data_IF_917026347945
#
_entry.id   IF_917026347945
#
_cell.length_a   1.000
_cell.length_b   1.000
_cell.length_c   1.000
_cell.angle_alpha   90.00
_cell.angle_beta   90.00
_cell.angle_gamma   90.00
#
_symmetry.space_group_name_H-M   'P 1'
#
loop_
_entity.id
_entity.type
_entity.pdbx_description
1 polymer ?
#
# COMPACT_ATOMS: atom_id res chain seq x y z
N UNK A 1 -12.32 -7.43 5.52
CA UNK A 1 -12.05 -8.22 5.72
C UNK A 1 -11.52 -7.77 7.30
N UNK A 2 -11.61 -8.73 8.02
CA UNK A 2 -11.27 -8.74 9.93
C UNK A 2 -9.75 -8.65 10.54
N UNK A 3 -9.07 -8.19 11.10
CA UNK A 3 -8.37 -8.59 11.66
C UNK A 3 -7.28 -9.99 11.85
N UNK A 4 -6.41 -9.54 10.56
CA UNK A 4 -5.62 -11.17 10.43
C UNK A 4 -4.07 -10.88 10.17
N UNK A 5 -3.27 -11.99 10.86
CA UNK A 5 -2.22 -12.01 10.98
C UNK A 5 -1.18 -11.82 9.46
N UNK A 6 0.04 -11.14 9.73
CA UNK A 6 0.31 -11.15 7.77
C UNK A 6 1.51 -11.32 8.13
N UNK A 7 2.10 -11.86 9.18
CA UNK A 7 3.58 -12.43 9.20
C UNK A 7 4.05 -13.65 7.78
N UNK A 8 3.09 -14.51 7.52
CA UNK A 8 3.54 -15.25 6.20
C UNK A 8 3.51 -14.14 4.86
N UNK A 9 3.18 -13.37 4.95
CA UNK A 9 3.08 -12.61 3.63
C UNK A 9 3.92 -11.67 3.49
N UNK A 10 4.54 -11.11 4.31
CA UNK A 10 5.64 -10.40 4.52
C UNK A 10 7.17 -10.94 4.09
N UNK A 11 6.89 -12.59 4.63
CA UNK A 11 7.91 -13.09 3.60
C UNK A 11 8.45 -12.75 2.57
N UNK A 12 7.12 -12.70 1.59
CA UNK A 12 7.30 -12.27 0.03
C UNK A 12 8.27 -11.46 -0.81
N UNK A 13 8.74 -11.87 -1.30
CA UNK A 13 9.44 -11.02 -2.14
C UNK A 13 8.68 -9.13 -2.86
N UNK A 14 7.51 -9.63 -2.78
CA UNK A 14 6.64 -8.73 -3.76
C UNK A 14 6.09 -8.21 -3.20
N UNK A 15 6.34 -8.00 -1.72
CA UNK A 15 5.48 -7.48 -0.11
C UNK A 15 7.11 -6.34 0.74
N UNK A 16 6.86 -5.26 -0.15
CA UNK A 16 7.92 -4.28 0.62
C UNK A 16 7.01 -3.92 1.98
N UNK A 17 8.09 -3.84 3.36
CA UNK A 17 7.70 -3.54 5.01
C UNK A 17 8.60 -2.60 5.26
N UNK A 18 8.24 -1.79 5.49
CA UNK A 18 8.62 -0.31 5.95
C UNK A 18 8.07 -0.17 7.59
N UNK A 19 8.79 -0.46 8.61
CA UNK A 19 8.47 -0.72 9.84
C UNK A 19 9.01 0.66 11.16
N UNK A 20 8.21 1.39 11.70
CA UNK A 20 8.91 2.19 12.47
C UNK A 20 9.45 1.75 13.42
N UNK A 21 10.86 2.58 14.61
CA UNK A 21 11.21 2.06 15.65
C UNK A 21 10.24 1.50 16.32
N UNK A 22 10.27 0.65 17.70
CA UNK A 22 9.49 0.44 18.61
C UNK A 22 9.38 1.44 19.43
N UNK A 23 7.60 1.71 19.78
CA UNK A 23 6.83 2.79 20.43
C UNK A 23 7.01 2.85 21.62
N UNK A 24 7.56 4.02 22.24
CA UNK A 24 8.11 4.41 23.60
C UNK A 24 6.68 4.68 24.38
N UNK A 25 6.16 5.33 23.72
CA UNK A 25 4.80 6.05 23.98
C UNK A 25 3.94 4.75 22.98
N UNK A 26 2.76 5.40 23.64
CA UNK A 26 1.74 4.66 22.83
C UNK A 26 0.77 5.76 21.70
N UNK A 27 0.36 5.02 20.54
CA UNK A 27 0.18 6.06 19.69
C UNK A 27 -1.08 6.02 18.93
N UNK A 28 -1.86 6.86 18.89
CA UNK A 28 -3.17 6.74 18.45
C UNK A 28 -3.47 7.10 17.54
N UNK A 29 -4.19 6.26 16.38
CA UNK A 29 -4.58 6.57 15.13
C UNK A 29 -5.82 6.34 14.76
N UNK A 30 -6.67 7.86 14.14
CA UNK A 30 -8.00 7.52 14.23
C UNK A 30 -8.49 8.51 13.29
N UNK A 31 -8.95 8.43 12.21
CA UNK A 31 -9.29 8.49 10.88
C UNK A 31 -9.14 8.12 9.26
N UNK A 32 -8.94 8.97 8.51
CA UNK A 32 -8.86 8.64 7.51
C UNK A 32 -7.58 8.57 7.01
N UNK A 33 -6.85 7.23 6.69
CA UNK A 33 -5.05 6.85 6.29
C UNK A 33 -5.24 7.07 4.65
N UNK A 34 -4.23 7.71 4.32
CA UNK A 34 -3.74 7.80 3.12
C UNK A 34 -1.98 7.30 2.61
N UNK A 35 -1.56 6.36 2.02
CA UNK A 35 -0.37 6.60 1.36
C UNK A 35 -0.01 7.29 -0.01
N UNK A 36 0.89 8.28 0.12
CA UNK A 36 1.22 9.03 -1.04
C UNK A 36 2.70 8.81 -1.38
N UNK A 37 2.18 7.87 -2.73
CA UNK A 37 3.73 7.05 -3.26
C UNK A 37 4.37 7.51 -4.47
N UNK A 38 5.76 7.72 -4.40
CA UNK A 38 6.39 7.81 -5.57
C UNK A 38 6.46 6.82 -6.35
N UNK A 39 5.93 6.08 -7.31
CA UNK A 39 6.36 4.86 -8.16
C UNK A 39 6.43 5.03 -9.70
N UNK A 40 7.18 3.98 -10.47
CA UNK A 40 7.47 3.56 -11.50
C UNK A 40 7.22 2.42 -11.50
N UNK A 41 6.98 1.85 -12.64
CA UNK A 41 6.72 0.31 -13.75
C UNK A 41 7.12 -0.08 -14.69
N UNK A 42 7.81 -1.17 -15.25
CA UNK A 42 7.46 -1.79 -16.47
C UNK A 42 6.67 -1.63 -17.07
N UNK A 43 5.49 -1.58 -16.82
CA UNK A 43 4.42 -1.80 -17.25
C UNK A 43 3.51 -0.71 -17.39
N UNK A 44 2.42 -0.59 -18.32
CA UNK A 44 1.77 0.46 -19.02
C UNK A 44 0.48 0.92 -17.97
N UNK A 45 0.19 -0.22 -16.84
CA UNK A 45 -0.27 -0.26 -16.08
C UNK A 45 -0.12 -1.35 -14.96
N UNK A 46 -0.79 -1.59 -13.81
CA UNK A 46 -0.19 -1.64 -12.39
C UNK A 46 -1.33 -1.48 -11.60
N UNK A 47 -1.65 -2.12 -10.31
CA UNK A 47 -1.81 -1.25 -9.18
C UNK A 47 -0.62 -1.50 -7.88
N UNK A 48 -0.89 -0.57 -7.13
CA UNK A 48 -0.23 -0.46 -5.83
C UNK A 48 -1.39 -0.98 -4.53
N UNK A 49 -1.04 -1.49 -3.69
CA UNK A 49 -1.83 -1.83 -2.37
C UNK A 49 -1.07 -1.29 -1.35
N UNK A 50 -1.38 -0.70 0.03
CA UNK A 50 -1.29 -0.27 0.92
C UNK A 50 -1.88 -0.60 2.19
N UNK A 51 -1.30 -1.36 2.84
CA UNK A 51 -1.22 -1.71 4.11
C UNK A 51 -0.73 -1.27 5.66
N UNK A 52 -1.61 -0.65 6.28
CA UNK A 52 -1.07 -0.30 7.65
C UNK A 52 -1.26 -1.50 8.69
N UNK A 53 -0.03 -2.35 9.31
CA UNK A 53 -0.46 -2.96 10.05
C UNK A 53 0.27 -2.74 12.32
N UNK A 54 -0.13 -3.59 12.52
CA UNK A 54 0.06 -2.91 14.26
C UNK A 54 0.79 -4.51 14.20
N UNK A 55 2.51 -4.13 14.46
CA UNK A 55 3.34 -5.24 14.69
C UNK A 55 3.77 -5.22 16.15
N UNK A 56 2.99 -6.07 17.24
CA UNK A 56 3.10 -6.68 18.46
C UNK A 56 4.26 -7.36 18.77
N UNK A 57 5.00 -7.00 20.39
CA UNK A 57 6.16 -7.63 20.28
C UNK A 57 6.51 -9.23 20.28
N UNK A 58 5.80 -9.49 20.06
CA UNK A 58 5.64 -11.30 19.93
C UNK A 58 6.02 -11.64 18.38
N UNK A 59 5.81 -10.29 17.10
CA UNK A 59 6.17 -10.73 16.07
C UNK A 59 4.82 -10.61 15.40
N UNK A 60 3.35 -10.15 15.67
CA UNK A 60 2.13 -10.63 15.00
C UNK A 60 2.53 -9.58 14.26
N UNK A 61 1.79 -9.56 13.05
CA UNK A 61 1.50 -8.08 12.03
C UNK A 61 0.10 -8.21 12.17
N UNK A 62 -0.53 -7.64 12.64
CA UNK A 62 -2.05 -7.75 12.38
C UNK A 62 -2.74 -6.11 11.61
N UNK A 63 -3.25 -6.95 10.94
CA UNK A 63 -4.08 -6.14 9.81
C UNK A 63 -4.94 -5.33 10.23
N UNK A 64 -4.49 -3.40 9.85
CA UNK A 64 -5.05 -2.45 10.80
C UNK A 64 -6.36 -1.75 9.54
N UNK A 65 -5.39 -1.25 8.34
CA UNK A 65 -6.13 -0.90 7.68
C UNK A 65 -5.33 -0.99 5.97
N UNK A 66 -6.06 -1.40 5.01
CA UNK A 66 -5.83 -1.20 3.74
C UNK A 66 -6.25 -0.47 2.55
N UNK A 67 -5.73 -0.12 1.64
CA UNK A 67 -6.35 0.50 0.54
C UNK A 67 -5.27 -0.08 -0.96
N UNK A 68 -5.80 0.08 -2.29
CA UNK A 68 -5.96 -0.08 -3.78
C UNK A 68 -5.77 1.11 -4.30
N UNK A 69 -5.09 1.36 -5.54
CA UNK A 69 -4.89 2.34 -6.66
C UNK A 69 -4.72 1.46 -7.81
N UNK A 70 -5.33 1.19 -8.79
CA UNK A 70 -5.34 0.92 -10.08
C UNK A 70 -4.86 2.53 -10.43
N UNK A 71 -3.08 2.08 -11.19
CA UNK A 71 -2.57 3.30 -11.33
C UNK A 71 -3.09 4.21 -12.63
N UNK A 72 -3.94 3.43 -13.61
CA UNK A 72 -4.66 4.01 -14.85
C UNK A 72 -5.48 5.04 -14.36
N UNK A 73 -5.97 5.02 -12.61
CA UNK A 73 -6.99 5.92 -12.43
C UNK A 73 -6.51 6.90 -11.22
N UNK A 74 -5.22 6.96 -11.71
CA UNK A 74 -4.11 8.31 -10.24
C UNK A 74 -4.58 9.32 -10.84
N UNK A 75 -5.10 9.61 -11.87
CA UNK A 75 -5.72 11.01 -12.02
C UNK A 75 -7.33 11.58 -11.80
N UNK A 76 -7.77 10.09 -11.43
CA UNK A 76 -9.33 10.38 -10.72
C UNK A 76 -10.30 9.08 -11.79
N UNK A 77 -11.41 8.68 -10.94
CA UNK A 77 -12.03 7.40 -11.85
C UNK A 77 -12.73 7.66 -12.98
N UNK A 78 -12.44 9.14 -13.23
CA UNK A 78 -13.67 9.67 -14.68
C UNK A 78 -12.93 8.95 -15.84
N UNK A 79 -11.41 9.28 -15.62
CA UNK A 79 -10.76 8.98 -16.81
C UNK A 79 -9.75 7.86 -16.40
N UNK A 80 -9.37 7.47 -17.62
CA UNK A 80 -7.97 5.96 -17.38
C UNK A 80 -6.59 7.02 -18.50
N UNK A 81 -5.67 6.76 -17.27
CA UNK A 81 -4.04 7.15 -18.05
C UNK A 81 -2.87 6.33 -17.92
N UNK A 82 -2.80 6.00 -19.30
CA UNK A 82 -1.91 4.76 -18.74
C UNK A 82 -0.19 5.72 -18.29
N UNK A 83 0.78 4.74 -17.45
CA UNK A 83 1.99 4.62 -17.27
C UNK A 83 3.13 4.77 -18.63
N UNK A 84 3.97 5.45 -19.10
CA UNK A 84 5.51 5.10 -19.44
C UNK A 84 6.01 4.35 -18.84
N UNK A 85 6.31 3.24 -19.27
CA UNK A 85 7.72 2.68 -18.61
C UNK A 85 8.81 3.11 -18.23
N UNK A 86 8.66 2.92 -16.85
CA UNK A 86 10.36 3.41 -16.24
C UNK A 86 10.09 4.82 -15.67
N UNK A 87 9.18 5.85 -16.08
CA UNK A 87 8.73 6.93 -15.28
C UNK A 87 7.98 7.25 -13.80
N UNK A 88 8.31 7.81 -13.57
CA UNK A 88 8.31 7.95 -11.88
C UNK A 88 6.70 8.80 -12.07
N UNK A 89 5.62 8.27 -11.19
CA UNK A 89 4.37 8.75 -11.14
C UNK A 89 4.17 8.94 -9.07
N UNK A 90 3.61 10.42 -9.09
CA UNK A 90 2.96 10.39 -7.38
C UNK A 90 1.80 9.98 -7.42
N UNK A 91 1.07 9.12 -7.10
CA UNK A 91 0.05 8.38 -7.06
C UNK A 91 -0.41 7.98 -5.41
N UNK A 92 -2.08 8.46 -4.96
CA UNK A 92 -2.71 8.86 -3.53
C UNK A 92 -3.29 6.95 -3.50
N UNK A 93 -2.88 6.31 -2.68
CA UNK A 93 -3.60 5.12 -2.04
C UNK A 93 -4.83 5.34 -1.02
N UNK A 94 -6.09 5.50 -0.82
CA UNK A 94 -6.47 5.95 -0.47
C UNK A 94 -7.07 4.04 1.07
N UNK A 95 -6.47 4.30 2.18
CA UNK A 95 -6.59 3.04 2.68
C UNK A 95 -8.33 3.04 3.26
N UNK A 96 -8.81 4.14 3.37
CA UNK A 96 -10.41 3.79 4.61
C UNK A 96 -9.70 4.32 5.86
N UNK A 97 -10.77 4.56 6.95
CA UNK A 97 -11.02 4.88 7.94
C UNK A 97 -10.30 3.95 9.08
N UNK A 98 -9.52 4.20 10.28
CA UNK A 98 -9.49 2.80 11.39
C UNK A 98 -9.47 4.27 12.34
N UNK A 99 -9.81 3.21 13.50
CA UNK A 99 -9.39 3.64 15.17
C UNK A 99 -8.63 2.78 15.72
N UNK A 100 -7.21 3.08 15.66
CA UNK A 100 -6.51 2.01 16.49
C UNK A 100 -5.41 2.56 17.57
N UNK A 101 -5.72 2.08 18.79
CA UNK A 101 -4.32 2.14 19.91
C UNK A 101 -2.99 1.48 19.03
N UNK A 102 -1.87 2.15 18.89
CA UNK A 102 -0.79 1.37 18.85
C UNK A 102 -0.19 1.34 20.35
N UNK A 103 -0.03 0.08 21.04
CA UNK A 103 0.57 0.21 22.75
C UNK A 103 2.23 0.98 22.69
N UNK A 104 2.57 1.08 23.84
CA UNK A 104 4.06 1.37 23.64
C UNK A 104 4.63 -0.30 23.87
N UNK A 105 5.45 -0.64 22.81
CA UNK A 105 6.09 -2.02 22.36
C UNK A 105 5.44 -2.27 21.21
N UNK A 106 4.98 -1.81 20.48
CA UNK A 106 4.39 -1.81 19.28
C UNK A 106 5.42 -0.91 18.30
N UNK A 107 5.02 -1.70 16.87
CA UNK A 107 5.54 -0.86 15.72
C UNK A 107 3.92 -0.73 15.31
N UNK A 108 4.48 0.72 14.09
CA UNK A 108 3.72 0.68 13.18
C UNK A 108 4.54 0.15 11.91
N UNK A 109 3.35 -0.42 10.93
CA UNK A 109 4.46 -1.22 9.79
C UNK A 109 3.41 -0.26 8.43
N UNK A 110 3.85 0.08 7.72
CA UNK A 110 3.31 -0.16 6.32
C UNK A 110 4.28 -1.27 4.97
N UNK A 111 2.94 -1.97 4.70
CA UNK A 111 3.57 -3.17 3.58
C UNK A 111 3.14 -2.29 2.25
N UNK A 112 3.37 -2.75 1.07
CA UNK A 112 3.16 -2.05 0.00
C UNK A 112 3.56 -3.28 -0.98
N UNK A 113 2.84 -3.40 -1.97
CA UNK A 113 3.00 -4.39 -2.90
C UNK A 113 1.83 -4.04 -4.19
N UNK A 114 1.71 -4.77 -4.77
CA UNK A 114 0.81 -4.95 -6.35
C UNK A 114 -0.18 -6.20 -6.65
N UNK A 115 -0.60 -5.99 -5.33
CA UNK A 115 -1.92 -7.13 -5.39
C UNK A 115 -2.00 -7.50 -3.84
N UNK A 116 -3.49 -8.01 -3.78
CA UNK A 116 -4.46 -8.06 -2.90
C UNK A 116 -5.40 -8.79 -2.93
N UNK A 117 -4.90 -10.23 -3.73
CA UNK A 117 -6.35 -11.12 -4.13
C UNK A 117 -6.64 -12.08 -2.89
N UNK A 118 -8.10 -12.52 -2.86
CA UNK A 118 -8.83 -11.99 -3.87
C UNK A 118 -9.98 -11.01 -3.66
N UNK A 119 -9.56 -9.87 -2.93
CA UNK A 119 -10.20 -8.83 -2.33
C UNK A 119 -10.32 -8.23 -3.66
N UNK A 120 -9.29 -7.90 -3.90
CA UNK A 120 -9.28 -7.39 -5.73
C UNK A 120 -9.23 -8.14 -6.72
N UNK A 121 -9.72 -7.66 -7.49
CA UNK A 121 -8.81 -8.18 -8.76
C UNK A 121 -7.73 -7.95 -9.35
N UNK A 122 -6.70 -8.91 -10.26
CA UNK A 122 -5.11 -8.47 -10.30
C UNK A 122 -5.20 -7.64 -11.40
N UNK A 123 -4.54 -6.65 -11.37
CA UNK A 123 -4.28 -6.08 -12.22
C UNK A 123 -3.09 -7.02 -13.99
N UNK A 124 -3.60 -7.30 -14.87
CA UNK A 124 -2.63 -8.04 -15.83
C UNK A 124 -1.37 -7.16 -16.27
N UNK A 125 -1.47 -6.13 -16.00
CA UNK A 125 -0.84 -5.35 -15.99
C UNK A 125 0.05 -4.50 -17.84
N UNK A 126 -1.19 -5.14 -18.94
CA UNK A 126 -1.02 -4.88 -20.38
C UNK A 126 -1.67 -3.50 -20.56
N UNK A 127 -2.30 -2.76 -19.27
CA UNK A 127 -3.40 -1.84 -19.56
C UNK A 127 -4.51 -1.63 -20.42
N UNK A 128 -4.62 -3.22 -20.71
CA UNK A 128 -5.97 -3.94 -21.36
C UNK A 128 -7.30 -3.68 -21.08
N UNK A 129 -8.30 -4.72 -20.93
CA UNK A 129 -9.65 -4.86 -20.47
C UNK A 129 -9.36 -5.98 -19.12
N UNK A 130 -9.36 -5.75 -17.28
CA UNK A 130 -8.86 -6.84 -17.09
C UNK A 130 -10.39 -8.14 -17.02
N UNK A 131 -11.07 -7.20 -17.27
CA UNK A 131 -12.64 -8.01 -17.49
C UNK A 131 -12.36 -9.71 -18.04
N UNK A 132 -12.03 -9.41 -19.02
CA UNK A 132 -12.29 -10.36 -20.36
C UNK A 132 -10.71 -10.82 -20.87
N UNK A 133 -9.62 -10.31 -20.39
CA UNK A 133 -8.29 -10.15 -20.74
C UNK A 133 -7.80 -11.53 -20.14
N UNK A 134 -6.85 -12.02 -21.15
CA UNK A 134 -6.33 -13.55 -20.76
C UNK A 134 -5.11 -13.28 -20.90
N UNK A 135 -4.17 -12.50 -21.39
CA UNK A 135 -2.76 -12.01 -21.17
C UNK A 135 -2.33 -11.03 -20.18
N UNK A 136 -1.36 -11.74 -19.86
CA UNK A 136 -0.85 -10.88 -18.43
C UNK A 136 0.80 -10.78 -18.71
N UNK A 137 1.05 -9.61 -18.24
CA UNK A 137 2.93 -9.36 -18.04
C UNK A 137 3.30 -9.32 -16.20
N UNK A 138 4.54 -9.62 -16.89
CA UNK A 138 5.20 -9.47 -15.22
C UNK A 138 5.41 -7.71 -15.09
N UNK A 139 5.33 -7.15 -14.42
CA UNK A 139 5.64 -6.05 -13.92
C UNK A 139 6.71 -5.45 -12.83
N UNK A 140 7.62 -4.89 -13.08
CA UNK A 140 8.47 -4.74 -12.21
C UNK A 140 8.37 -3.07 -11.58
N UNK A 141 7.70 -2.62 -10.20
CA UNK A 141 7.30 -2.23 -10.08
C UNK A 141 8.55 -2.00 -8.72
N UNK A 142 8.84 -0.44 -8.58
CA UNK A 142 9.70 0.41 -8.04
C UNK A 142 8.81 1.43 -6.94
N UNK A 143 8.76 1.67 -5.36
CA UNK A 143 8.56 2.25 -5.06
C UNK A 143 9.69 3.83 -3.95
N UNK A 144 9.54 4.68 -4.68
CA UNK A 144 10.78 5.47 -4.18
C UNK A 144 10.40 6.72 -3.37
N UNK A 145 11.90 6.96 -2.41
CA UNK A 145 11.50 7.30 -1.11
C UNK A 145 12.76 8.09 -0.99
N UNK A 146 13.34 9.18 -1.52
CA UNK A 146 14.79 9.62 -1.63
C UNK A 146 13.92 11.47 -1.41
N UNK A 147 14.92 12.11 -0.56
CA UNK A 147 14.68 13.44 -0.97
C UNK A 147 13.65 14.01 -1.89
N UNK A 148 13.78 13.75 -3.68
CA UNK A 148 13.68 14.07 -4.90
C UNK A 148 12.23 13.08 -4.73
N UNK A 149 11.88 11.94 -4.17
CA UNK A 149 10.52 11.40 -4.66
C UNK A 149 10.23 10.76 -3.20
N UNK A 150 9.59 11.62 -2.19
CA UNK A 150 9.27 11.19 -0.86
C UNK A 150 8.13 10.65 -0.62
N UNK A 151 8.04 9.35 -0.96
CA UNK A 151 6.65 8.24 -0.27
C UNK A 151 6.71 9.12 0.92
N UNK A 152 5.36 8.79 1.62
CA UNK A 152 4.99 8.64 3.03
C UNK A 152 3.98 8.30 3.09
N UNK A 153 3.13 8.00 4.57
CA UNK A 153 2.29 7.83 5.32
C UNK A 153 1.00 9.20 5.66
N UNK A 154 -0.02 9.02 5.65
CA UNK A 154 -0.76 10.24 6.78
C UNK A 154 -1.47 9.76 7.44
N UNK A 155 -1.31 9.61 8.44
CA UNK A 155 -1.64 9.24 9.82
C UNK A 155 -2.37 10.21 10.91
N UNK A 156 -3.40 10.35 10.75
CA UNK A 156 -4.29 10.75 11.58
C UNK A 156 -4.01 10.53 13.20
N UNK A 157 -3.30 11.12 13.57
CA UNK A 157 -2.77 10.93 15.17
C UNK A 157 -3.45 11.85 15.73
N UNK A 158 -4.70 11.33 16.58
CA UNK A 158 -5.20 12.00 17.85
C UNK A 158 -4.34 12.75 18.95
N UNK A 159 -4.81 13.88 19.12
CA UNK A 159 -4.26 14.89 20.15
C UNK A 159 -4.52 14.46 21.52
N UNK A 160 -3.29 14.05 21.93
CA UNK A 160 -3.65 13.81 23.42
C UNK A 160 -4.07 14.32 24.65
#
# INVERSE_FOLDING_TARGET
MGPRDYQEVELRQDVLCFTSDLLEEGVEVSGFVKAVLFVSSSARDTDFVARLLDVHPDGRAVDVVDGILRVRFREGFDRSVLMEPGNVYQVQVDLDATSNWFPPGHRIRLEISSSSFPRFDRNLNTGGNNWDETKWEVAHNSVHHCEEFPSYVLLPIAAA
#
